data_IF_668733300302
#
_entry.id   IF_668733300302
#
_cell.length_a   1.000
_cell.length_b   1.000
_cell.length_c   1.000
_cell.angle_alpha   90.00
_cell.angle_beta   90.00
_cell.angle_gamma   90.00
#
_symmetry.space_group_name_H-M   'P 1'
#
loop_
_entity.id
_entity.type
_entity.pdbx_description
1 polymer ?
#
# COMPACT_ATOMS: atom_id res chain seq x y z
N UNK A 1 0.06 -6.75 31.39
CA UNK A 1 0.49 -7.68 30.17
C UNK A 1 0.57 -7.12 28.87
N UNK A 2 1.72 -7.62 28.36
CA UNK A 2 2.32 -6.94 27.32
C UNK A 2 1.03 -6.37 26.93
N UNK A 3 1.22 -4.63 25.84
CA UNK A 3 -0.05 -4.15 24.96
C UNK A 3 0.33 -4.48 23.70
N UNK A 4 -0.70 -5.84 23.36
CA UNK A 4 -0.43 -6.54 22.00
C UNK A 4 -0.88 -5.62 20.88
N UNK A 5 -0.21 -4.66 20.38
CA UNK A 5 -0.30 -3.82 19.44
C UNK A 5 0.10 -4.97 18.25
N UNK A 6 -0.97 -4.93 16.73
CA UNK A 6 -0.74 -5.12 15.76
C UNK A 6 0.32 -4.23 15.09
N UNK A 7 1.55 -5.12 14.50
CA UNK A 7 2.57 -4.18 13.54
C UNK A 7 2.10 -4.01 12.40
N UNK A 8 1.73 -2.93 11.67
CA UNK A 8 1.77 -2.57 10.25
C UNK A 8 2.85 -1.90 9.76
N UNK A 9 3.43 -2.67 8.48
CA UNK A 9 4.17 -2.31 7.30
C UNK A 9 3.74 -1.20 6.56
N UNK A 10 4.14 -0.28 6.24
CA UNK A 10 3.04 1.02 5.64
C UNK A 10 4.45 1.06 4.42
N UNK A 11 3.38 1.23 3.57
CA UNK A 11 3.88 1.10 1.96
C UNK A 11 3.46 2.82 1.50
N UNK A 12 3.88 3.90 1.16
CA UNK A 12 3.78 5.02 0.61
C UNK A 12 3.19 5.25 -0.56
N UNK A 13 2.81 6.15 -1.09
CA UNK A 13 2.41 6.71 -2.52
C UNK A 13 3.69 6.70 -3.39
N UNK A 14 3.52 7.38 -4.68
CA UNK A 14 4.47 7.56 -5.72
C UNK A 14 4.66 9.25 -5.17
N UNK A 15 5.94 9.57 -5.22
CA UNK A 15 6.61 10.80 -4.77
C UNK A 15 6.06 11.38 -3.23
N UNK A 16 6.20 10.40 -2.65
CA UNK A 16 6.38 10.25 -1.08
C UNK A 16 7.44 9.73 -0.67
N UNK A 17 7.36 9.77 0.89
CA UNK A 17 8.78 9.08 1.35
C UNK A 17 8.17 8.27 2.57
N UNK A 18 9.42 8.07 3.16
CA UNK A 18 8.59 7.82 4.84
C UNK A 18 8.22 8.81 5.90
N UNK A 19 8.90 9.89 5.11
CA UNK A 19 8.76 10.95 6.87
C UNK A 19 7.50 11.37 5.95
N UNK A 20 7.22 11.84 4.77
CA UNK A 20 6.29 12.61 4.54
C UNK A 20 4.91 11.61 4.47
N UNK A 21 5.02 10.60 4.50
CA UNK A 21 4.11 9.24 4.33
C UNK A 21 3.21 9.83 6.17
N UNK A 22 4.30 9.10 7.06
CA UNK A 22 4.15 9.23 8.64
C UNK A 22 3.35 10.63 8.87
N UNK A 23 4.14 11.72 8.65
CA UNK A 23 3.44 13.03 8.90
C UNK A 23 2.30 13.15 8.69
N UNK A 24 1.44 12.44 6.93
CA UNK A 24 0.39 12.76 6.22
C UNK A 24 -0.97 11.52 7.41
N UNK A 25 -0.07 10.62 7.91
CA UNK A 25 -1.03 9.47 9.11
C UNK A 25 -0.73 10.12 10.35
N UNK A 26 -0.91 10.92 10.62
CA UNK A 26 -0.39 11.76 12.01
C UNK A 26 -2.16 11.56 12.82
N UNK A 27 -3.14 12.27 12.22
CA UNK A 27 -4.29 11.93 13.07
C UNK A 27 -4.57 10.17 13.21
N UNK A 28 -4.61 9.53 11.65
CA UNK A 28 -4.74 8.09 11.45
C UNK A 28 -4.27 7.54 12.72
N UNK A 29 -2.33 7.48 13.24
CA UNK A 29 -2.27 6.57 13.69
C UNK A 29 -2.32 7.42 15.18
N UNK A 30 -2.93 8.24 15.48
CA UNK A 30 -3.41 8.87 16.72
C UNK A 30 -4.67 8.09 17.36
N UNK A 31 -5.13 8.40 16.33
CA UNK A 31 -6.90 7.34 16.45
C UNK A 31 -6.36 6.05 16.39
N UNK A 32 -5.21 4.84 16.08
CA UNK A 32 -5.26 3.62 15.89
C UNK A 32 -3.91 3.44 17.56
N UNK A 33 -3.40 4.32 18.16
CA UNK A 33 -2.34 4.10 18.49
C UNK A 33 -2.68 2.60 19.88
N UNK A 34 -3.52 2.57 20.08
CA UNK A 34 -3.87 1.20 21.03
C UNK A 34 -4.41 0.44 20.62
N UNK A 35 -4.15 0.21 19.39
CA UNK A 35 -4.54 -0.87 17.95
C UNK A 35 -3.36 -1.64 17.57
N UNK A 36 -2.26 -0.44 16.79
CA UNK A 36 -1.35 -1.30 16.35
C UNK A 36 -0.54 0.22 16.19
N UNK A 37 0.69 -0.49 15.68
CA UNK A 37 2.15 0.53 15.46
C UNK A 37 2.26 0.10 14.33
N UNK A 38 2.84 1.50 13.67
CA UNK A 38 2.97 1.54 12.30
C UNK A 38 4.92 2.07 11.84
N UNK A 39 4.99 1.13 11.12
CA UNK A 39 6.18 1.23 10.79
C UNK A 39 6.65 1.62 9.06
N UNK A 40 7.21 2.76 8.78
CA UNK A 40 7.15 2.87 7.57
C UNK A 40 8.82 2.58 7.15
N UNK A 41 8.67 2.55 6.00
CA UNK A 41 10.30 2.34 4.70
C UNK A 41 9.92 2.96 3.94
N UNK A 42 11.29 3.72 3.35
CA UNK A 42 11.10 4.75 1.98
C UNK A 42 11.44 3.18 0.92
N UNK A 43 10.47 3.88 -0.26
CA UNK A 43 10.87 3.01 -1.42
C UNK A 43 12.19 3.34 -2.03
N UNK A 44 13.10 2.11 -2.90
CA UNK A 44 14.42 2.58 -2.79
C UNK A 44 14.73 3.40 -4.02
N UNK A 45 13.72 4.15 -5.12
CA UNK A 45 14.00 4.48 -6.09
C UNK A 45 13.68 6.04 -5.99
N UNK A 46 14.95 6.49 -6.39
CA UNK A 46 14.99 8.54 -6.50
C UNK A 46 13.68 8.89 -7.38
N UNK A 47 12.64 9.67 -7.17
CA UNK A 47 11.95 10.35 -8.39
C UNK A 47 12.63 11.74 -9.07
N UNK A 48 13.33 11.81 -10.30
CA UNK A 48 14.03 12.53 -10.99
C UNK A 48 12.93 14.43 -11.10
N UNK A 49 13.71 15.19 -10.42
CA UNK A 49 12.90 16.54 -10.40
C UNK A 49 12.76 16.85 -11.58
N UNK A 50 11.55 17.30 -12.04
CA UNK A 50 11.61 17.74 -13.21
C UNK A 50 11.97 19.19 -13.91
N UNK A 51 12.58 20.15 -12.69
CA UNK A 51 12.83 21.26 -12.69
C UNK A 51 14.07 21.78 -12.35
N UNK A 52 15.02 20.82 -11.80
CA UNK A 52 17.02 20.83 -11.42
C UNK A 52 17.29 19.86 -11.23
N UNK A 53 17.78 19.33 -12.21
CA UNK A 53 18.92 17.92 -12.27
C UNK A 53 19.87 17.63 -11.22
N UNK A 54 20.19 18.73 -10.57
CA UNK A 54 21.49 18.65 -9.22
C UNK A 54 20.65 18.76 -8.05
N UNK A 55 19.34 18.55 -7.63
CA UNK A 55 19.18 18.64 -6.15
C UNK A 55 18.36 17.40 -6.42
N UNK A 56 19.12 16.60 -5.43
CA UNK A 56 18.04 15.13 -5.06
C UNK A 56 16.86 15.40 -4.06
N UNK A 57 16.28 15.54 -4.89
CA UNK A 57 14.49 14.87 -4.54
C UNK A 57 14.38 13.46 -3.35
N UNK A 58 13.82 14.23 -2.54
CA UNK A 58 13.15 13.37 -1.16
C UNK A 58 12.21 12.63 -1.68
N UNK A 59 11.54 12.67 -2.91
CA UNK A 59 10.85 12.03 -3.45
C UNK A 59 11.24 10.57 -4.04
N UNK A 60 9.91 9.44 -3.44
CA UNK A 60 10.45 8.08 -3.81
C UNK A 60 9.92 7.30 -4.75
N UNK A 61 9.95 6.17 -5.41
CA UNK A 61 8.74 5.51 -6.10
C UNK A 61 9.21 3.93 -5.81
N UNK A 62 7.85 3.16 -5.69
CA UNK A 62 8.37 1.71 -5.70
C UNK A 62 8.78 1.12 -7.15
N UNK A 63 8.22 1.67 -8.04
CA UNK A 63 8.52 1.04 -9.57
C UNK A 63 8.49 2.27 -10.53
N UNK A 64 8.97 2.27 -11.78
CA UNK A 64 8.24 3.09 -12.89
C UNK A 64 7.84 2.31 -13.91
N UNK A 65 6.93 3.20 -14.58
CA UNK A 65 6.18 2.12 -15.93
C UNK A 65 6.77 3.17 -17.45
N UNK A 66 7.85 4.16 -17.31
CA UNK A 66 8.45 4.72 -18.42
C UNK A 66 9.32 4.85 -18.48
N UNK A 67 10.31 5.12 -19.64
CA UNK A 67 11.65 5.10 -19.72
C UNK A 67 12.87 6.33 -19.34
N UNK A 68 12.18 7.26 -18.88
CA UNK A 68 12.50 8.82 -18.34
C UNK A 68 12.49 8.32 -16.43
N UNK A 69 11.93 7.27 -16.26
CA UNK A 69 11.54 6.84 -14.31
C UNK A 69 10.64 7.84 -13.57
N UNK A 70 9.85 7.79 -14.31
CA UNK A 70 8.55 8.08 -13.98
C UNK A 70 7.01 6.98 -13.70
N UNK A 71 6.30 7.06 -12.98
CA UNK A 71 5.05 6.30 -12.83
C UNK A 71 3.80 6.68 -13.37
N UNK A 72 2.95 6.10 -13.88
CA UNK A 72 2.18 6.34 -14.75
C UNK A 72 0.84 5.67 -14.15
N UNK A 73 -0.06 5.76 -13.50
CA UNK A 73 -0.81 5.03 -12.91
C UNK A 73 -1.91 4.65 -14.05
N UNK A 74 -2.42 5.44 -14.69
CA UNK A 74 -3.43 5.07 -15.68
C UNK A 74 -2.69 5.01 -17.17
N UNK A 75 -1.77 4.56 -16.65
CA UNK A 75 -0.89 4.21 -18.38
C UNK A 75 -1.04 2.96 -19.00
N UNK A 76 -1.95 1.97 -19.82
CA UNK A 76 -1.12 0.65 -19.66
C UNK A 76 0.67 0.77 -20.84
N UNK A 77 1.00 -0.24 -20.03
CA UNK A 77 2.68 -0.12 -20.49
C UNK A 77 2.92 -2.05 -20.75
N UNK A 78 4.15 -2.18 -21.11
CA UNK A 78 5.25 -3.14 -21.88
C UNK A 78 6.18 -3.01 -20.46
N UNK A 79 6.78 -1.93 -20.14
CA UNK A 79 7.89 -1.32 -19.81
C UNK A 79 7.63 -1.48 -17.96
N UNK A 80 8.16 -1.72 -17.68
CA UNK A 80 8.80 -1.94 -15.77
C UNK A 80 10.47 -2.17 -15.52
N UNK A 81 10.23 -1.32 -14.19
CA UNK A 81 11.82 -1.22 -14.12
C UNK A 81 11.62 -0.83 -12.66
N UNK A 82 12.84 -1.70 -11.89
CA UNK A 82 12.19 -1.30 -10.03
C UNK A 82 11.59 -2.15 -9.12
N UNK A 83 10.94 -2.80 -9.67
CA UNK A 83 9.67 -3.54 -9.24
C UNK A 83 10.55 -5.41 -8.04
N UNK A 84 11.98 -5.34 -8.64
CA UNK A 84 12.19 -6.12 -7.60
C UNK A 84 13.11 -5.87 -6.50
N UNK A 85 13.71 -4.44 -6.65
CA UNK A 85 14.74 -4.43 -5.84
C UNK A 85 13.43 -3.95 -4.51
N UNK A 86 12.06 -3.22 -4.97
CA UNK A 86 11.10 -2.84 -4.17
C UNK A 86 10.90 -4.29 -3.40
N UNK A 87 10.44 -5.64 -3.84
CA UNK A 87 10.12 -6.61 -3.34
C UNK A 87 11.04 -6.88 -2.55
N UNK A 88 12.83 -7.15 -2.83
CA UNK A 88 13.56 -7.62 -1.85
C UNK A 88 13.71 -6.21 -0.63
N UNK A 89 13.40 -5.47 -0.95
CA UNK A 89 13.60 -4.08 0.12
C UNK A 89 12.20 -4.57 1.43
N UNK A 90 11.48 -5.12 1.00
CA UNK A 90 10.40 -5.73 2.21
C UNK A 90 10.42 -6.71 2.37
N UNK A 91 10.80 -7.79 1.65
CA UNK A 91 11.48 -8.94 2.26
C UNK A 91 12.92 -8.95 2.93
N UNK A 92 13.64 -8.00 3.26
CA UNK A 92 14.53 -7.49 3.68
C UNK A 92 13.93 -7.09 5.93
N UNK A 93 13.57 -5.83 5.25
CA UNK A 93 12.81 -4.97 6.24
C UNK A 93 11.57 -6.36 7.23
N UNK A 94 10.71 -7.02 6.87
CA UNK A 94 10.19 -8.15 7.30
C UNK A 94 11.38 -8.96 7.64
N UNK A 95 12.46 -9.73 7.57
CA UNK A 95 13.11 -10.71 8.21
C UNK A 95 14.27 -10.32 9.23
N UNK A 96 14.49 -8.74 9.36
CA UNK A 96 15.26 -7.66 9.96
C UNK A 96 14.24 -7.14 11.16
N UNK A 97 13.26 -6.80 10.53
CA UNK A 97 12.28 -6.10 11.72
C UNK A 97 10.77 -6.43 12.06
N UNK A 98 10.51 -7.36 11.60
CA UNK A 98 9.71 -8.30 11.72
C UNK A 98 9.27 -9.16 12.73
N UNK A 99 8.71 -9.47 13.18
CA UNK A 99 7.37 -9.61 12.77
C UNK A 99 6.07 -8.58 12.40
N UNK A 100 5.59 -8.54 11.38
CA UNK A 100 4.82 -7.42 10.97
C UNK A 100 3.22 -8.32 10.91
N UNK A 101 2.31 -8.46 11.46
CA UNK A 101 1.28 -8.39 11.40
C UNK A 101 0.10 -8.29 10.31
N UNK A 102 0.67 -6.91 9.39
CA UNK A 102 0.09 -6.11 8.12
C UNK A 102 0.81 -5.72 7.40
N UNK A 103 -0.32 -5.29 6.37
CA UNK A 103 0.32 -4.15 5.32
C UNK A 103 -0.09 -3.21 5.08
N UNK A 104 -0.37 -1.47 5.44
CA UNK A 104 -0.89 -0.43 5.04
C UNK A 104 -0.36 -0.12 3.60
N UNK A 105 -0.83 -0.10 2.71
CA UNK A 105 -0.39 0.60 1.34
C UNK A 105 -1.56 1.64 1.03
N UNK A 106 -1.16 2.88 0.55
CA UNK A 106 -1.73 3.96 0.02
C UNK A 106 -1.23 4.13 -1.61
N UNK A 107 -2.08 4.29 -2.58
CA UNK A 107 -1.95 4.66 -4.13
C UNK A 107 -1.09 4.02 -4.31
N UNK A 108 0.13 4.03 -5.25
CA UNK A 108 1.16 3.47 -5.81
C UNK A 108 1.64 2.27 -4.29
N UNK A 109 1.79 2.53 -3.70
CA UNK A 109 1.78 1.73 -2.65
C UNK A 109 0.74 0.76 -2.16
N UNK A 110 -0.38 1.36 -2.65
CA UNK A 110 -1.64 0.10 -2.30
C UNK A 110 -1.70 -0.82 -3.52
N UNK A 111 -1.33 -0.73 -4.64
CA UNK A 111 -0.88 -1.58 -6.15
C UNK A 111 0.28 -2.42 -5.91
N UNK A 112 0.86 -1.68 -5.20
CA UNK A 112 2.55 -2.50 -4.77
C UNK A 112 2.10 -3.82 -3.85
N UNK A 113 1.48 -3.53 -2.50
CA UNK A 113 0.93 -4.22 -1.80
C UNK A 113 -0.23 -5.09 -2.30
N UNK A 114 -0.94 -5.25 -2.88
CA UNK A 114 -1.63 -5.95 -3.62
C UNK A 114 -0.80 -6.88 -4.74
N UNK A 115 0.46 -6.56 -5.28
CA UNK A 115 1.50 -7.17 -6.12
C UNK A 115 2.27 -8.56 -4.92
N UNK A 116 2.68 -7.87 -3.66
CA UNK A 116 3.19 -8.55 -2.91
C UNK A 116 2.41 -9.79 -2.35
N UNK A 117 0.57 -9.33 -2.05
CA UNK A 117 -0.54 -10.58 -1.23
C UNK A 117 -0.06 -11.46 -2.98
N UNK A 118 -0.31 -11.26 -3.74
CA UNK A 118 0.03 -12.19 -4.94
C UNK A 118 0.53 -13.11 -5.04
N UNK A 119 2.26 -12.41 -4.78
CA UNK A 119 3.60 -12.75 -4.73
C UNK A 119 3.30 -13.84 -3.38
N UNK A 120 2.86 -13.43 -2.48
CA UNK A 120 2.73 -14.84 -0.97
C UNK A 120 1.91 -15.47 -1.04
N UNK A 121 0.83 -15.57 -2.19
CA UNK A 121 -0.12 -16.36 -2.31
C UNK A 121 0.52 -17.42 -3.34
N UNK A 122 1.23 -16.81 -4.24
CA UNK A 122 2.10 -17.95 -5.26
C UNK A 122 3.49 -18.75 -4.54
N UNK A 123 3.43 -18.58 -3.21
CA UNK A 123 4.75 -18.79 -2.32
C UNK A 123 6.07 -18.31 -3.21
N UNK A 124 6.02 -17.24 -3.45
CA UNK A 124 7.37 -16.75 -3.96
C UNK A 124 8.01 -15.82 -2.63
N UNK A 125 7.13 -15.32 -1.91
CA UNK A 125 7.70 -14.55 -0.74
C UNK A 125 7.81 -15.35 0.79
N UNK A 126 8.80 -15.74 1.53
CA UNK A 126 8.46 -15.98 2.60
C UNK A 126 8.02 -15.83 3.92
N UNK A 127 7.18 -14.94 4.13
CA UNK A 127 6.72 -14.60 4.98
C UNK A 127 5.20 -14.51 5.75
N UNK A 128 4.79 -14.35 6.13
CA UNK A 128 2.72 -14.18 6.21
C UNK A 128 2.13 -13.26 6.98
N UNK A 129 0.94 -12.86 6.37
CA UNK A 129 0.26 -11.39 6.84
C UNK A 129 -1.05 -11.87 7.26
N UNK A 130 -1.27 -11.72 8.49
CA UNK A 130 -2.77 -11.54 9.05
C UNK A 130 -3.81 -10.73 8.20
N UNK A 131 -3.31 -9.70 7.81
CA UNK A 131 -4.27 -8.86 7.21
C UNK A 131 -3.69 -7.80 6.26
N UNK A 132 -4.53 -6.99 5.14
CA UNK A 132 -3.66 -6.19 4.61
C UNK A 132 -4.79 -4.67 4.47
N UNK A 133 -4.33 -3.75 4.84
CA UNK A 133 -5.32 -2.20 4.52
C UNK A 133 -4.66 -1.52 3.20
N UNK A 134 -5.65 -1.59 2.34
CA UNK A 134 -5.42 -1.06 0.89
C UNK A 134 -5.91 0.08 0.69
N UNK A 135 -5.46 1.06 0.84
CA UNK A 135 -6.15 2.69 0.63
C UNK A 135 -5.69 3.31 -0.80
N UNK A 136 -7.00 3.89 -1.16
CA UNK A 136 -6.67 4.38 -2.93
C UNK A 136 -5.90 2.98 -4.00
N UNK A 137 -6.18 1.94 -3.31
CA UNK A 137 -5.64 0.83 -4.40
C UNK A 137 -5.93 0.86 -5.86
N UNK A 138 -5.40 -0.08 -6.73
CA UNK A 138 -5.78 -0.15 -7.80
C UNK A 138 -4.87 -1.34 -8.50
N UNK A 139 -5.36 -1.74 -9.40
CA UNK A 139 -4.21 -3.16 -10.71
C UNK A 139 -3.20 -2.25 -11.05
N UNK A 140 -2.02 -3.16 -10.93
CA UNK A 140 -0.86 -2.58 -12.15
C UNK A 140 -0.78 -2.84 -13.43
N UNK A 141 -0.95 -1.62 -14.18
CA UNK A 141 -1.37 -1.54 -15.69
C UNK A 141 -0.04 -2.02 -16.47
N UNK A 142 0.90 -2.95 -15.87
CA UNK A 142 2.22 -3.30 -16.35
C UNK A 142 1.63 -4.80 -17.03
N UNK A 143 1.75 -5.23 -18.11
CA UNK A 143 0.97 -6.53 -18.74
C UNK A 143 1.61 -7.49 -17.71
N UNK A 144 2.23 -7.46 -17.64
CA UNK A 144 2.81 -9.01 -17.28
C UNK A 144 2.59 -9.34 -15.35
N UNK A 145 2.34 -8.09 -15.16
CA UNK A 145 1.45 -7.88 -13.95
C UNK A 145 -0.03 -8.56 -13.71
N UNK A 146 -0.54 -8.88 -14.70
CA UNK A 146 -2.17 -9.27 -15.14
C UNK A 146 -2.06 -10.45 -14.83
N UNK A 147 -1.11 -11.81 -14.84
CA UNK A 147 -1.22 -13.12 -14.08
C UNK A 147 -0.98 -13.14 -12.92
N UNK A 148 -0.62 -11.85 -11.90
CA UNK A 148 -0.80 -11.99 -10.49
C UNK A 148 -2.10 -12.24 -9.99
N UNK A 149 -2.86 -11.38 -10.59
CA UNK A 149 -4.32 -11.59 -10.28
C UNK A 149 -5.38 -12.65 -11.12
N UNK A 150 -4.73 -13.86 -11.59
CA UNK A 150 -5.55 -14.36 -11.87
C UNK A 150 -6.47 -15.57 -10.81
N UNK A 151 -5.30 -15.63 -9.76
CA UNK A 151 -5.01 -16.47 -8.86
C UNK A 151 -5.78 -15.09 -7.22
N UNK A 152 -7.18 -15.93 -6.59
CA UNK A 152 -7.57 -15.36 -5.88
C UNK A 152 -6.39 -15.30 -4.26
N UNK A 153 -6.32 -13.95 -3.91
CA UNK A 153 -5.61 -13.89 -2.84
C UNK A 153 -6.15 -14.35 -1.33
N UNK A 154 -5.86 -14.88 -0.32
CA UNK A 154 -6.12 -15.50 0.23
C UNK A 154 -5.85 -15.22 1.24
N UNK A 155 -5.86 -13.25 1.88
CA UNK A 155 -5.63 -12.58 3.07
C UNK A 155 -6.22 -11.42 3.22
N UNK A 156 -7.21 -11.63 4.30
CA UNK A 156 -8.24 -10.44 4.63
C UNK A 156 -7.56 -8.67 4.26
N UNK A 157 -8.24 -8.37 3.71
CA UNK A 157 -8.58 -7.14 3.30
C UNK A 157 -9.06 -5.99 3.58
N UNK A 158 -9.17 -4.58 3.99
CA UNK A 158 -9.91 -3.73 4.03
C UNK A 158 -9.45 -2.74 2.51
N UNK A 159 -10.28 -2.57 2.10
CA UNK A 159 -10.32 -1.59 0.69
C UNK A 159 -10.50 -0.53 1.04
N UNK A 160 -9.62 0.60 1.06
CA UNK A 160 -10.32 2.28 1.09
C UNK A 160 -10.79 3.01 0.23
N UNK A 161 -11.88 3.67 -0.07
CA UNK A 161 -11.90 4.09 -1.70
C UNK A 161 -12.51 5.48 -0.71
N UNK A 162 -12.07 6.50 -1.85
CA UNK A 162 -12.84 7.71 -1.71
C UNK A 162 -13.48 8.35 -3.24
N UNK A 163 -14.66 8.85 -2.72
CA UNK A 163 -15.63 8.78 -3.29
C UNK A 163 -15.33 9.75 -4.51
N UNK A 164 -14.54 10.82 -4.18
CA UNK A 164 -13.90 11.98 -5.03
C UNK A 164 -12.65 12.13 -5.46
N UNK A 165 -12.57 10.86 -5.24
CA UNK A 165 -10.98 10.35 -6.04
C UNK A 165 -10.67 10.39 -6.97
N UNK A 166 -10.06 12.03 -7.75
CA UNK A 166 -9.59 11.83 -9.10
C UNK A 166 -8.05 11.28 -9.50
N UNK A 167 -7.53 10.99 -8.60
CA UNK A 167 -6.57 10.24 -9.11
C UNK A 167 -6.76 8.72 -9.41
N UNK A 168 -7.12 8.06 -8.73
CA UNK A 168 -7.80 6.77 -8.73
C UNK A 168 -8.87 6.42 -8.77
N UNK A 169 -10.03 6.49 -9.51
CA UNK A 169 -11.34 6.30 -9.73
C UNK A 169 -12.12 5.56 -8.79
N UNK A 170 -12.51 5.51 -8.42
CA UNK A 170 -13.93 4.71 -7.78
C UNK A 170 -13.60 3.10 -8.03
N UNK A 171 -13.87 3.00 -9.84
CA UNK A 171 -14.15 2.45 -10.80
C UNK A 171 -12.80 0.81 -10.58
N UNK A 172 -11.86 1.87 -10.77
CA UNK A 172 -10.53 1.42 -10.63
C UNK A 172 -9.92 0.49 -9.28
N UNK A 173 -10.36 1.72 -8.46
CA UNK A 173 -10.37 0.61 -6.99
C UNK A 173 -10.80 -0.92 -6.07
N UNK A 174 -12.31 -0.29 -6.88
CA UNK A 174 -13.48 -1.51 -6.83
C UNK A 174 -12.71 -3.16 -7.88
N UNK A 175 -11.79 -2.90 -8.94
CA UNK A 175 -11.55 -3.23 -9.66
C UNK A 175 -10.66 -4.53 -8.69
N UNK A 176 -9.89 -4.39 -7.27
CA UNK A 176 -9.03 -4.92 -6.62
C UNK A 176 -9.71 -5.92 -6.16
N UNK A 177 -10.89 -5.54 -5.62
CA UNK A 177 -11.65 -6.10 -4.76
C UNK A 177 -12.20 -7.51 -5.07
N UNK A 178 -12.35 -8.37 -5.94
CA UNK A 178 -13.37 -9.37 -6.44
C UNK A 178 -11.55 -10.29 -6.74
N UNK A 179 -10.27 -9.96 -6.38
CA UNK A 179 -9.34 -10.77 -6.15
C UNK A 179 -9.07 -11.30 -4.94
N UNK A 180 -9.57 -10.43 -3.81
CA UNK A 180 -9.48 -11.24 -2.54
C UNK A 180 -10.11 -11.98 -2.07
N UNK A 181 -10.08 -12.75 -1.11
CA UNK A 181 -11.60 -13.85 -0.95
C UNK A 181 -12.06 -12.91 0.21
N UNK A 182 -11.49 -12.60 0.83
CA UNK A 182 -12.11 -11.80 1.92
C UNK A 182 -11.87 -10.38 1.92
N UNK A 183 -12.63 -9.55 1.63
CA UNK A 183 -12.50 -7.97 0.94
C UNK A 183 -13.31 -7.24 2.05
N UNK A 184 -12.99 -6.21 2.92
CA UNK A 184 -14.13 -5.22 3.33
C UNK A 184 -14.27 -4.30 2.80
N UNK A 185 -15.18 -3.41 1.79
CA UNK A 185 -15.24 -1.73 1.85
C UNK A 185 -15.26 -1.22 2.65
N UNK A 186 -14.62 0.07 3.13
CA UNK A 186 -14.99 1.27 3.67
C UNK A 186 -15.06 2.26 2.51
N UNK A 187 -15.92 2.94 2.38
CA UNK A 187 -15.97 4.11 1.64
C UNK A 187 -15.89 5.62 2.40
N UNK A 188 -15.36 6.91 1.55
CA UNK A 188 -15.31 7.93 2.26
C UNK A 188 -15.95 9.20 1.07
N UNK A 189 -16.07 10.16 1.86
CA UNK A 189 -16.74 11.23 0.98
C UNK A 189 -15.72 11.84 0.16
N UNK A 190 -13.98 12.05 0.71
CA UNK A 190 -12.79 12.71 0.04
C UNK A 190 -12.38 12.13 -1.05
N UNK A 191 -11.46 12.70 -1.16
CA UNK A 191 -10.51 12.55 -2.66
C UNK A 191 -9.02 11.88 -1.95
N UNK A 192 -7.64 11.95 -2.71
CA UNK A 192 -6.67 11.57 -3.04
C UNK A 192 -6.33 10.97 -1.59
N UNK A 193 -6.55 10.74 -0.15
CA UNK A 193 -5.59 10.46 1.34
C UNK A 193 -5.99 9.23 1.90
N UNK A 194 -5.68 9.25 2.89
CA UNK A 194 -6.17 8.31 3.82
C UNK A 194 -6.75 8.75 4.87
N UNK A 195 -8.19 8.10 4.85
CA UNK A 195 -9.26 8.63 5.74
C UNK A 195 -8.85 8.73 7.15
N UNK A 196 -9.16 10.05 8.06
CA UNK A 196 -8.85 10.03 9.23
C UNK A 196 -9.95 10.72 10.65
N UNK A 197 -11.10 10.89 9.97
CA UNK A 197 -12.14 11.45 10.64
C UNK A 197 -12.78 10.04 11.88
N UNK A 198 -13.22 11.44 12.59
CA UNK A 198 -14.48 10.24 13.82
C UNK A 198 -15.07 9.24 13.10
N UNK A 199 -15.57 9.46 12.39
CA UNK A 199 -16.74 8.28 11.40
C UNK A 199 -16.05 7.03 11.32
N UNK A 200 -14.89 7.38 10.61
CA UNK A 200 -14.37 5.94 9.45
C UNK A 200 -13.30 5.44 10.64
N UNK A 201 -13.05 5.76 11.57
CA UNK A 201 -12.17 5.60 12.60
C UNK A 201 -12.84 4.15 13.02
N UNK A 202 -13.97 4.42 13.68
CA UNK A 202 -14.87 2.72 14.18
C UNK A 202 -14.43 1.64 12.83
N UNK A 203 -14.52 1.88 11.96
CA UNK A 203 -14.20 1.04 10.91
C UNK A 203 -13.22 0.40 10.78
N UNK A 204 -11.94 1.21 10.84
CA UNK A 204 -10.78 0.89 10.55
C UNK A 204 -10.54 0.22 12.26
N UNK A 205 -10.79 0.32 13.31
CA UNK A 205 -10.72 -0.38 14.89
C UNK A 205 -11.55 -1.74 14.95
N UNK A 206 -12.44 -1.86 14.59
CA UNK A 206 -13.34 -2.90 14.07
C UNK A 206 -13.07 -4.13 13.45
N UNK A 207 -11.63 -3.55 12.27
CA UNK A 207 -11.29 -4.09 11.38
C UNK A 207 -9.99 -4.87 11.87
N UNK A 208 -9.14 -4.03 12.69
CA UNK A 208 -8.13 -4.25 13.34
C UNK A 208 -8.23 -5.23 14.65
N UNK A 209 -9.71 -5.43 15.06
CA UNK A 209 -10.11 -6.14 16.12
C UNK A 209 -10.15 -6.91 15.94
N UNK A 210 -10.59 -8.23 14.83
CA UNK A 210 -10.61 -9.22 14.31
C UNK A 210 -9.41 -9.92 14.13
N UNK A 211 -7.99 -9.40 14.50
CA UNK A 211 -6.27 -9.96 14.73
C UNK A 211 -5.72 -9.39 15.79
N UNK A 212 -6.87 -8.92 16.89
CA UNK A 212 -6.50 -9.01 18.18
C UNK A 212 -6.65 -10.01 19.09
N UNK A 213 -5.63 -11.41 19.16
CA UNK A 213 -6.14 -12.21 19.82
C UNK A 213 -4.64 -12.51 21.44
#
# INVERSE_FOLDING_TARGET
>A
MADNKLRVLCIHGYRQNKTVFREKLGQFRKNLKNKAEFHFIDAPHEVKSVTDENQSSSERSWWFTSEDNTYQSKIKTDFCIGIEESIALVQETVANEGPFDGILGFSQGAAFTAIICALLTKKALNFELKFVIIVAGFKSLYDDHAELYHQKINIPSLHVIGESDEVISQERSRELIPIFTDAKILLHSGGHYVPANNVIKKDYIEFLETFNS
#
